data_IF_965424059493
#
_entry.id   IF_965424059493
#
_cell.length_a   1.000
_cell.length_b   1.000
_cell.length_c   1.000
_cell.angle_alpha   90.00
_cell.angle_beta   90.00
_cell.angle_gamma   90.00
#
_symmetry.space_group_name_H-M   'P 1'
#
loop_
_entity.id
_entity.type
_entity.pdbx_description
1 polymer ?
#
# COMPACT_ATOMS: atom_id res chain seq x y z
N UNK A 1 0.62 -10.57 -16.22
CA UNK A 1 -0.33 -9.27 -16.37
C UNK A 1 0.40 -8.15 -16.43
N UNK A 2 0.93 -7.28 -17.92
CA UNK A 2 1.16 -6.25 -18.09
C UNK A 2 0.85 -5.35 -17.59
N UNK A 3 1.39 -4.26 -16.69
CA UNK A 3 1.01 -2.68 -16.25
C UNK A 3 0.35 -1.74 -17.21
N UNK A 4 -0.77 -1.63 -17.43
CA UNK A 4 -1.82 -1.06 -18.30
C UNK A 4 -1.28 0.87 -17.39
N UNK A 5 -0.94 1.47 -18.65
CA UNK A 5 -0.39 2.81 -18.16
C UNK A 5 -1.56 3.76 -17.44
N UNK A 6 -2.93 3.57 -17.75
CA UNK A 6 -4.19 4.78 -17.99
C UNK A 6 -4.94 3.71 -16.36
N UNK A 7 -3.98 3.08 -15.54
CA UNK A 7 -4.73 2.34 -14.25
C UNK A 7 -3.80 2.02 -13.69
N UNK A 8 -3.91 2.81 -11.81
CA UNK A 8 -3.39 2.75 -10.96
C UNK A 8 -3.49 1.83 -10.28
N UNK A 9 -3.00 0.29 -9.77
CA UNK A 9 -2.98 -0.66 -9.20
C UNK A 9 -2.13 -0.57 -7.47
N UNK A 10 -3.35 -0.69 -6.70
CA UNK A 10 -2.62 -0.86 -5.13
C UNK A 10 -2.95 -1.70 -4.36
N UNK A 11 -2.34 -2.22 -3.55
CA UNK A 11 -2.42 -2.97 -2.77
C UNK A 11 -2.95 -2.20 -1.31
N UNK A 12 -3.99 -2.20 -0.75
CA UNK A 12 -4.82 -1.68 0.25
C UNK A 12 -5.02 -2.86 1.30
N UNK A 13 -4.88 -2.52 2.53
CA UNK A 13 -4.79 -2.91 3.82
C UNK A 13 -6.35 -2.89 4.16
N UNK A 14 -7.13 -4.90 3.89
CA UNK A 14 -8.57 -5.00 3.42
C UNK A 14 -7.99 -5.34 5.33
N UNK A 15 -7.89 -6.06 6.27
CA UNK A 15 -7.90 -6.37 7.48
C UNK A 15 -6.64 -6.54 8.13
N UNK A 16 -6.73 -6.47 9.92
CA UNK A 16 -5.50 -6.81 10.67
C UNK A 16 -5.09 -7.99 10.47
N UNK A 17 -4.23 -8.53 10.21
CA UNK A 17 -3.53 -9.46 10.42
C UNK A 17 -3.61 -9.77 11.74
N UNK A 18 -3.74 -10.89 11.97
CA UNK A 18 -3.71 -11.94 13.75
C UNK A 18 -2.69 -12.74 13.34
N UNK A 19 -1.65 -12.29 13.82
CA UNK A 19 -0.43 -13.30 13.67
C UNK A 19 0.59 -12.76 12.21
N UNK A 20 0.71 -13.90 11.46
CA UNK A 20 1.30 -13.61 10.12
C UNK A 20 0.25 -13.26 9.42
N UNK A 21 0.41 -12.63 8.62
CA UNK A 21 -0.02 -11.93 7.16
C UNK A 21 -0.71 -12.95 6.43
N UNK A 22 -1.94 -13.05 6.13
CA UNK A 22 -2.85 -13.59 4.93
C UNK A 22 -3.60 -12.91 3.61
N UNK A 23 -3.36 -13.41 2.57
CA UNK A 23 -4.00 -13.23 1.67
C UNK A 23 -5.26 -12.00 1.66
N UNK A 24 -6.09 -12.37 1.97
CA UNK A 24 -7.18 -11.72 2.48
C UNK A 24 -7.21 -10.51 3.58
N UNK A 25 -6.07 -10.40 4.29
CA UNK A 25 -5.49 -9.17 4.82
C UNK A 25 -5.45 -8.18 3.73
N UNK A 26 -5.01 -8.05 2.54
CA UNK A 26 -5.13 -7.17 1.12
C UNK A 26 -6.06 -7.82 0.44
N UNK A 27 -5.92 -6.12 -0.19
CA UNK A 27 -6.92 -6.37 -1.51
C UNK A 27 -6.34 -5.68 -2.91
N UNK A 28 -6.67 -5.91 -4.23
CA UNK A 28 -6.00 -5.27 -5.07
C UNK A 28 -7.13 -4.37 -5.48
N UNK A 29 -6.97 -3.01 -5.48
CA UNK A 29 -8.08 -2.23 -5.88
C UNK A 29 -6.88 -1.69 -7.45
N UNK A 30 -7.99 -1.01 -8.33
CA UNK A 30 -7.81 0.04 -9.48
C UNK A 30 -8.02 1.12 -9.50
N UNK A 31 -7.50 2.27 -9.51
CA UNK A 31 -7.83 3.40 -9.42
C UNK A 31 -7.49 4.20 -10.83
N UNK A 32 -7.71 5.33 -11.37
CA UNK A 32 -7.70 6.48 -12.36
C UNK A 32 -6.02 7.26 -11.49
N UNK A 33 -5.51 6.72 -12.71
CA UNK A 33 -3.89 7.75 -12.85
C UNK A 33 -4.11 9.18 -12.35
N UNK A 34 -3.65 9.38 -10.87
CA UNK A 34 -3.55 11.00 -10.61
C UNK A 34 -2.85 11.77 -11.77
N UNK A 35 -3.54 12.93 -11.75
CA UNK A 35 -2.88 14.01 -12.19
C UNK A 35 -2.72 15.09 -11.05
N UNK A 36 -0.91 15.01 -11.61
CA UNK A 36 -0.21 16.07 -10.41
C UNK A 36 -0.56 17.46 -10.33
N UNK A 37 -0.96 18.04 -8.95
CA UNK A 37 -1.39 19.41 -9.14
C UNK A 37 0.17 20.42 -8.68
N UNK A 38 0.00 21.52 -8.40
CA UNK A 38 1.35 22.28 -8.72
C UNK A 38 2.07 21.74 -7.40
N UNK A 39 3.78 21.94 -7.52
CA UNK A 39 4.75 20.87 -6.98
C UNK A 39 4.85 19.32 -6.40
N UNK A 40 3.74 18.71 -7.45
CA UNK A 40 3.65 17.13 -7.16
C UNK A 40 4.29 16.86 -8.39
N UNK A 41 4.96 15.55 -8.05
CA UNK A 41 4.99 14.76 -8.78
C UNK A 41 4.57 13.36 -9.25
N UNK A 42 4.31 12.80 -10.20
CA UNK A 42 3.83 11.75 -10.80
C UNK A 42 4.65 10.43 -11.03
N UNK A 43 4.42 9.30 -10.01
CA UNK A 43 5.47 8.33 -10.14
C UNK A 43 5.10 7.15 -10.43
N UNK A 44 5.57 6.25 -11.43
CA UNK A 44 5.79 4.62 -11.90
C UNK A 44 6.35 4.00 -10.99
N UNK A 45 6.12 3.56 -9.80
CA UNK A 45 6.56 2.29 -9.30
C UNK A 45 7.12 1.40 -10.05
N UNK A 46 8.34 0.93 -10.08
CA UNK A 46 8.86 0.18 -10.86
C UNK A 46 9.05 -1.42 -9.73
N UNK A 47 9.69 -1.06 -8.71
CA UNK A 47 10.45 -1.74 -7.46
C UNK A 47 9.56 -1.57 -6.30
N UNK A 48 9.56 -2.36 -5.54
CA UNK A 48 8.79 -1.98 -3.95
C UNK A 48 9.55 -2.92 -3.26
N UNK A 49 10.36 -2.12 -2.03
CA UNK A 49 11.06 -3.08 -0.94
C UNK A 49 9.86 -3.32 -0.10
N UNK A 50 10.37 -4.67 0.35
CA UNK A 50 9.59 -5.33 1.06
C UNK A 50 10.03 -6.03 2.11
N UNK A 51 10.09 -4.93 3.73
CA UNK A 51 10.84 -5.26 4.85
C UNK A 51 9.86 -5.50 5.67
N UNK A 52 10.46 -6.00 7.06
CA UNK A 52 10.20 -6.69 8.10
C UNK A 52 9.34 -5.54 9.08
N UNK A 53 9.70 -4.21 9.15
CA UNK A 53 8.85 -3.37 9.71
C UNK A 53 7.04 -2.95 9.02
N UNK A 54 7.02 -3.63 7.80
CA UNK A 54 5.75 -3.28 7.17
C UNK A 54 4.50 -4.33 8.08
N UNK A 55 5.12 -5.26 8.64
CA UNK A 55 4.47 -5.78 9.51
C UNK A 55 3.77 -5.28 10.61
N UNK A 56 4.76 -4.27 11.52
CA UNK A 56 4.20 -2.94 12.72
C UNK A 56 3.39 -2.60 11.96
N UNK A 57 3.42 -1.78 10.74
CA UNK A 57 2.85 -0.97 10.04
C UNK A 57 1.25 -1.40 10.04
N UNK A 58 1.31 -2.69 9.64
CA UNK A 58 0.02 -3.00 9.76
C UNK A 58 -0.87 -3.82 10.75
N UNK A 59 -0.46 -3.33 12.24
CA UNK A 59 -1.04 -3.43 13.33
C UNK A 59 -1.24 -2.07 14.40
N UNK A 60 -2.40 -1.80 15.10
CA UNK A 60 -3.13 -0.80 15.61
C UNK A 60 -1.74 -0.76 16.72
N UNK A 61 -1.39 -1.56 17.04
CA UNK A 61 -0.39 -1.71 18.17
C UNK A 61 0.78 0.04 18.65
N UNK A 62 0.62 0.17 19.39
CA UNK A 62 1.29 1.39 19.78
C UNK A 62 2.76 1.31 19.36
N UNK A 63 3.16 2.43 17.76
CA UNK A 63 4.59 2.35 17.52
C UNK A 63 5.25 3.36 16.99
N UNK A 64 6.53 3.38 17.08
CA UNK A 64 6.95 4.79 16.39
C UNK A 64 6.51 5.73 15.04
N UNK A 65 6.13 4.35 14.32
CA UNK A 65 5.48 4.64 12.61
C UNK A 65 3.92 4.38 12.73
N UNK A 66 3.65 5.50 12.62
CA UNK A 66 2.05 5.33 12.36
C UNK A 66 1.37 4.03 11.67
N UNK A 67 0.45 3.58 11.87
CA UNK A 67 -0.28 2.48 11.66
C UNK A 67 -0.98 3.04 9.73
N UNK A 68 -1.26 2.09 8.76
CA UNK A 68 -1.69 2.11 7.71
C UNK A 68 -3.15 1.89 8.18
N UNK A 69 -4.14 2.07 8.26
CA UNK A 69 -5.52 2.57 7.82
C UNK A 69 -5.88 1.45 7.04
N UNK A 70 -7.04 0.60 7.39
CA UNK A 70 -7.73 0.10 7.15
C UNK A 70 -8.29 0.65 5.81
N UNK A 71 -8.40 0.12 4.41
CA UNK A 71 -8.55 0.57 3.14
C UNK A 71 -7.48 1.51 2.79
N UNK A 72 -6.36 1.53 3.69
CA UNK A 72 -5.19 2.57 3.22
C UNK A 72 -4.45 1.70 2.48
N UNK A 73 -3.31 2.20 1.81
CA UNK A 73 -2.66 1.67 0.75
C UNK A 73 -1.26 1.17 1.15
N UNK A 74 -1.02 0.12 0.86
CA UNK A 74 0.40 -0.13 1.69
C UNK A 74 1.61 -0.03 1.11
N UNK A 75 2.25 0.39 1.84
CA UNK A 75 3.95 1.20 1.57
C UNK A 75 4.88 0.27 1.96
N UNK A 76 5.87 0.62 0.95
CA UNK A 76 6.98 -0.62 1.21
C UNK A 76 8.23 0.60 1.61
N UNK A 77 9.34 -0.34 1.48
CA UNK A 77 10.97 0.61 1.64
C UNK A 77 11.21 0.27 3.49
#
# INVERSE_FOLDING_TARGET
>A
MGQQKQRNRRWVLASRPHGAPVPENFRLEEDDVATPGEGQVLLRTVYLSLDPYMRGRMSDEPSYSPPVDIGGVMVGG
#
